data_IF_869396367668
#
_entry.id   IF_869396367668
#
_cell.length_a   1.000
_cell.length_b   1.000
_cell.length_c   1.000
_cell.angle_alpha   90.00
_cell.angle_beta   90.00
_cell.angle_gamma   90.00
#
_symmetry.space_group_name_H-M   'P 1'
#
loop_
_entity.id
_entity.type
_entity.pdbx_description
1 polymer ?
#
# COMPACT_ATOMS: atom_id res chain seq x y z
N UNK A 1 13.91 -16.02 -9.83
CA UNK A 1 12.63 -16.52 -10.51
C UNK A 1 12.39 -15.15 -11.14
N UNK A 2 12.03 -15.19 -12.72
CA UNK A 2 11.88 -13.92 -13.03
C UNK A 2 10.26 -13.21 -12.44
N UNK A 3 10.58 -11.90 -12.20
CA UNK A 3 9.28 -11.52 -11.38
C UNK A 3 8.39 -11.08 -12.70
N UNK A 4 7.07 -11.63 -11.86
CA UNK A 4 5.99 -11.79 -13.51
C UNK A 4 5.48 -10.16 -13.33
N UNK A 5 5.58 -9.72 -14.19
CA UNK A 5 4.89 -8.41 -14.35
C UNK A 5 4.05 -8.11 -15.82
N UNK A 6 3.28 -7.08 -15.39
CA UNK A 6 1.98 -6.75 -16.97
C UNK A 6 2.17 -5.32 -16.96
N UNK A 7 2.35 -4.98 -18.18
CA UNK A 7 1.88 -4.11 -18.43
C UNK A 7 0.51 -3.34 -18.94
N UNK A 8 0.25 -1.94 -18.49
CA UNK A 8 -1.51 -1.45 -18.57
C UNK A 8 -1.84 0.25 -18.83
N UNK A 9 -2.26 0.47 -19.36
CA UNK A 9 -2.36 2.42 -19.67
C UNK A 9 -3.61 2.47 -18.74
N UNK A 10 -2.77 3.67 -17.63
CA UNK A 10 -3.48 4.19 -16.51
C UNK A 10 -3.56 5.98 -16.88
N UNK A 11 -4.57 6.41 -16.51
CA UNK A 11 -4.33 8.09 -16.01
C UNK A 11 -3.52 8.72 -15.14
N UNK A 12 -2.74 9.30 -15.03
CA UNK A 12 -1.78 10.09 -13.96
C UNK A 12 -2.51 11.32 -14.19
N UNK A 13 -3.02 11.67 -12.83
CA UNK A 13 -3.39 13.17 -12.76
C UNK A 13 -4.18 13.67 -13.54
N UNK A 14 -3.84 15.03 -14.00
CA UNK A 14 -4.97 16.12 -14.74
C UNK A 14 -4.96 15.72 -16.20
N UNK A 15 -5.73 14.25 -16.33
CA UNK A 15 -5.78 13.22 -17.80
C UNK A 15 -4.86 13.00 -18.23
N UNK A 16 -3.73 13.18 -18.23
CA UNK A 16 -2.30 12.50 -18.71
C UNK A 16 -2.30 10.96 -18.98
N UNK A 17 -2.58 9.83 -20.08
CA UNK A 17 -2.21 8.78 -19.63
C UNK A 17 -0.97 8.32 -20.14
N UNK A 18 -1.09 7.49 -19.58
CA UNK A 18 0.52 7.33 -18.97
C UNK A 18 0.46 5.46 -19.12
N UNK A 19 1.36 4.50 -19.25
CA UNK A 19 2.12 3.49 -19.05
C UNK A 19 2.30 2.92 -17.59
N UNK A 20 1.59 2.19 -16.92
CA UNK A 20 1.88 1.53 -16.34
C UNK A 20 2.38 -0.09 -15.77
N UNK A 21 3.38 -0.19 -14.84
CA UNK A 21 3.71 -1.63 -15.16
C UNK A 21 2.91 -2.32 -13.56
N UNK A 22 2.19 -3.30 -13.56
CA UNK A 22 2.02 -4.25 -12.47
C UNK A 22 3.12 -5.21 -12.34
N UNK A 23 3.44 -5.36 -11.01
CA UNK A 23 4.75 -6.21 -10.38
C UNK A 23 4.20 -7.13 -9.71
N UNK A 24 4.02 -8.56 -9.39
CA UNK A 24 3.10 -9.67 -8.97
C UNK A 24 4.16 -9.77 -7.65
N UNK A 25 3.55 -9.52 -6.40
CA UNK A 25 4.09 -8.91 -5.53
C UNK A 25 4.45 -7.96 -4.54
N UNK A 26 4.20 -6.66 -5.74
CA UNK A 26 4.29 -5.82 -5.32
C UNK A 26 2.98 -4.93 -5.41
N UNK A 27 2.16 -4.16 -4.14
CA UNK A 27 1.17 -3.35 -4.46
C UNK A 27 0.63 -2.16 -5.33
N UNK A 28 -0.27 -2.37 -6.02
CA UNK A 28 -0.97 -0.73 -6.93
C UNK A 28 0.06 -0.80 -8.27
N UNK A 29 0.18 -0.24 -8.88
CA UNK A 29 0.66 0.17 -10.08
C UNK A 29 1.51 0.90 -10.35
N UNK A 30 2.60 0.67 -11.11
CA UNK A 30 4.28 1.61 -11.02
C UNK A 30 3.92 2.36 -12.47
N UNK A 31 4.12 3.62 -12.50
CA UNK A 31 4.12 4.40 -13.56
C UNK A 31 5.49 4.27 -14.18
N UNK A 32 5.98 3.54 -15.74
CA UNK A 32 7.16 3.55 -15.91
C UNK A 32 7.79 5.05 -16.60
N UNK A 33 8.38 5.93 -15.69
CA UNK A 33 8.58 7.23 -16.57
C UNK A 33 9.56 7.15 -17.68
N UNK A 34 10.08 6.24 -17.76
CA UNK A 34 10.55 5.91 -19.89
C UNK A 34 9.54 6.07 -20.62
N UNK A 35 8.48 5.61 -20.67
CA UNK A 35 7.94 5.68 -21.41
C UNK A 35 6.79 7.29 -21.81
N UNK A 36 7.31 8.21 -20.97
CA UNK A 36 6.36 9.19 -20.83
C UNK A 36 4.90 9.58 -21.12
N UNK A 37 3.98 10.48 -21.00
CA UNK A 37 3.16 10.36 -21.33
C UNK A 37 2.05 10.67 -22.60
N UNK A 38 0.87 10.23 -23.19
CA UNK A 38 0.33 9.70 -24.13
C UNK A 38 -0.50 10.68 -24.32
N UNK A 39 -1.23 11.21 -25.39
CA UNK A 39 -2.07 12.42 -25.72
C UNK A 39 -3.47 11.93 -25.32
N UNK A 40 -3.50 10.01 -25.56
CA UNK A 40 -4.73 10.01 -25.32
C UNK A 40 -4.66 8.47 -24.69
N UNK A 41 -5.39 7.66 -23.66
CA UNK A 41 -5.50 6.47 -22.91
C UNK A 41 -5.47 5.08 -24.54
N UNK A 42 -5.76 5.29 -25.12
CA UNK A 42 -5.76 4.40 -26.65
C UNK A 42 -4.12 4.46 -26.59
N UNK A 43 -3.29 5.06 -27.05
CA UNK A 43 -2.26 4.88 -27.27
C UNK A 43 -1.14 4.55 -26.37
N UNK A 44 -1.52 4.73 -25.10
CA UNK A 44 -0.51 4.13 -24.26
C UNK A 44 -1.00 2.61 -23.98
N UNK A 45 -2.57 2.30 -23.93
CA UNK A 45 -2.86 1.07 -24.09
C UNK A 45 -2.22 0.22 -25.27
N UNK A 46 -2.31 0.58 -26.72
CA UNK A 46 -1.44 0.25 -27.66
C UNK A 46 -0.16 -0.17 -27.37
N UNK A 47 0.79 0.98 -26.66
CA UNK A 47 2.19 0.96 -26.40
C UNK A 47 2.41 -0.43 -25.00
N UNK A 48 1.43 -0.33 -24.24
CA UNK A 48 1.27 -1.64 -23.10
C UNK A 48 1.29 -3.02 -23.59
N UNK A 49 0.52 -3.10 -24.72
CA UNK A 49 0.13 -4.32 -25.48
C UNK A 49 1.31 -4.45 -26.01
N UNK A 50 1.92 -3.70 -26.52
CA UNK A 50 2.99 -4.10 -27.71
C UNK A 50 4.23 -4.51 -26.89
N UNK A 51 4.55 -3.86 -25.92
CA UNK A 51 5.15 -4.71 -24.52
C UNK A 51 5.18 -5.82 -23.93
N UNK A 52 3.60 -6.37 -23.60
CA UNK A 52 2.84 -7.13 -23.18
C UNK A 52 3.20 -8.70 -24.13
N UNK A 53 3.02 -7.85 -25.45
CA UNK A 53 3.53 -9.14 -26.73
C UNK A 53 5.00 -9.64 -26.98
N UNK A 54 5.69 -8.49 -26.55
CA UNK A 54 7.13 -8.59 -26.36
C UNK A 54 7.98 -9.41 -24.92
N UNK A 55 6.98 -9.40 -24.26
CA UNK A 55 6.99 -10.35 -22.75
C UNK A 55 6.59 -11.99 -23.32
N UNK A 56 5.54 -12.25 -24.05
CA UNK A 56 5.36 -13.37 -24.18
C UNK A 56 3.80 -13.28 -23.74
N UNK A 57 3.28 -12.64 -22.68
CA UNK A 57 2.14 -12.96 -21.89
C UNK A 57 0.64 -12.34 -22.97
N UNK A 58 0.11 -13.23 -22.55
CA UNK A 58 -1.55 -13.06 -23.47
C UNK A 58 -2.49 -11.93 -22.46
N UNK A 59 -3.13 -11.49 -23.30
CA UNK A 59 -4.32 -10.76 -22.96
C UNK A 59 -4.92 -11.42 -21.85
N UNK A 60 -5.40 -12.39 -21.56
CA UNK A 60 -5.60 -12.82 -20.57
C UNK A 60 -4.65 -12.90 -19.07
N UNK A 61 -3.54 -13.23 -19.12
CA UNK A 61 -2.63 -13.18 -18.23
C UNK A 61 -2.35 -12.04 -17.65
N UNK A 62 -1.97 -10.50 -18.74
CA UNK A 62 -2.19 -9.82 -17.89
C UNK A 62 -3.10 -8.78 -17.68
N UNK A 63 -4.51 -9.52 -17.96
CA UNK A 63 -5.92 -8.73 -17.05
C UNK A 63 -5.83 -9.54 -16.05
N UNK A 64 -5.13 -10.96 -15.52
CA UNK A 64 -5.13 -11.40 -14.62
C UNK A 64 -4.40 -10.37 -13.63
N UNK A 65 -2.90 -10.51 -13.84
CA UNK A 65 -2.01 -9.92 -13.09
C UNK A 65 -2.44 -8.41 -12.61
N UNK A 66 -2.80 -7.24 -13.58
CA UNK A 66 -3.07 -6.11 -13.40
C UNK A 66 -4.70 -5.90 -11.91
N UNK A 67 -5.24 -6.82 -12.18
CA UNK A 67 -6.38 -7.51 -10.99
C UNK A 67 -6.17 -7.42 -9.48
N UNK A 68 -4.90 -8.79 -9.85
CA UNK A 68 -4.88 -9.43 -8.62
C UNK A 68 -3.56 -8.17 -7.96
N UNK A 69 -2.90 -7.54 -8.42
CA UNK A 69 -2.15 -5.92 -8.03
C UNK A 69 -2.84 -5.35 -7.16
N UNK A 70 -3.98 -5.06 -8.50
CA UNK A 70 -5.24 -4.45 -7.86
C UNK A 70 -5.83 -4.19 -6.68
N UNK A 71 -6.27 -5.27 -6.62
CA UNK A 71 -7.13 -5.91 -5.46
C UNK A 71 -6.15 -6.18 -4.79
N UNK A 72 -4.81 -6.31 -4.44
CA UNK A 72 -3.98 -6.60 -3.19
C UNK A 72 -4.21 -5.05 -2.33
N UNK A 73 -3.90 -4.05 -3.33
CA UNK A 73 -3.92 -2.55 -3.45
C UNK A 73 -4.87 -1.80 -2.54
N UNK A 74 -5.88 -2.79 -2.91
CA UNK A 74 -6.97 -1.99 -2.15
C UNK A 74 -7.53 -2.50 -0.54
N UNK A 75 -7.20 -3.80 -0.72
CA UNK A 75 -7.14 -4.68 0.27
C UNK A 75 -6.25 -4.09 1.40
N UNK A 76 -4.64 -3.71 1.24
CA UNK A 76 -4.47 -2.94 1.45
C UNK A 76 -4.30 -1.89 2.55
N UNK A 77 -5.47 -1.15 1.68
CA UNK A 77 -5.61 0.55 1.85
C UNK A 77 -7.06 -0.15 3.15
N UNK A 78 -7.76 -0.87 2.34
CA UNK A 78 -8.92 -1.03 3.59
C UNK A 78 -8.42 -1.24 4.94
N UNK A 79 -7.47 -2.20 4.97
CA UNK A 79 -6.86 -2.57 6.49
C UNK A 79 -6.61 -1.31 7.00
N UNK A 80 -5.31 -0.63 6.11
CA UNK A 80 -4.94 0.55 6.82
C UNK A 80 -6.07 1.06 7.53
N UNK A 81 -7.07 1.58 6.62
CA UNK A 81 -8.23 2.63 6.99
C UNK A 81 -8.65 2.38 8.42
N UNK A 82 -9.21 0.84 8.48
CA UNK A 82 -9.64 0.14 9.40
C UNK A 82 -8.78 0.14 11.12
N UNK A 83 -7.36 -0.06 10.47
CA UNK A 83 -6.42 0.25 11.80
C UNK A 83 -6.28 1.30 12.22
N UNK A 84 -6.05 2.65 11.50
CA UNK A 84 -6.60 4.59 12.09
C UNK A 84 -7.83 4.29 12.54
N UNK A 85 -9.27 3.76 12.01
CA UNK A 85 -10.29 3.66 12.94
C UNK A 85 -10.15 3.49 14.04
N UNK A 86 -9.83 1.85 14.02
CA UNK A 86 -9.87 1.42 15.21
C UNK A 86 -8.65 1.83 16.39
N UNK A 87 -7.41 2.24 15.97
CA UNK A 87 -6.45 3.13 16.82
C UNK A 87 -6.95 4.50 17.49
N UNK A 88 -7.95 5.50 16.83
CA UNK A 88 -8.53 6.47 16.94
C UNK A 88 -10.04 6.32 17.59
N UNK A 89 -10.21 5.03 18.10
CA UNK A 89 -11.51 4.66 18.78
C UNK A 89 -10.59 4.84 20.20
N UNK A 90 -9.42 3.89 20.29
CA UNK A 90 -9.04 3.70 21.70
C UNK A 90 -8.49 5.01 22.40
N UNK A 91 -8.00 5.90 21.37
CA UNK A 91 -7.57 7.37 22.02
C UNK A 91 -8.98 8.01 22.57
N UNK A 92 -10.11 8.29 21.92
CA UNK A 92 -11.16 8.71 22.25
C UNK A 92 -11.51 8.49 23.54
N UNK A 93 -11.36 6.82 24.03
CA UNK A 93 -11.83 6.31 25.11
C UNK A 93 -10.84 6.47 26.32
N UNK A 94 -9.14 6.63 25.96
CA UNK A 94 -8.89 7.03 26.85
C UNK A 94 -8.07 8.44 27.40
N UNK A 95 -8.47 9.26 26.41
CA UNK A 95 -8.68 10.40 26.33
C UNK A 95 -9.21 11.00 27.68
N UNK A 96 -10.29 10.62 27.74
CA UNK A 96 -11.45 10.28 28.83
C UNK A 96 -11.57 9.80 29.93
N UNK A 97 -10.61 9.13 30.09
CA UNK A 97 -9.78 8.33 30.96
C UNK A 97 -8.61 9.45 32.10
N UNK A 98 -7.44 8.81 31.33
CA UNK A 98 -6.34 9.79 31.44
C UNK A 98 -5.63 10.07 30.42
N UNK A 99 -5.54 11.57 30.20
CA UNK A 99 -4.30 11.43 28.63
C UNK A 99 -3.03 11.42 29.22
N UNK A 100 -2.47 10.88 28.45
CA UNK A 100 -1.07 10.14 28.44
C UNK A 100 -0.94 10.69 26.71
N UNK A 101 0.45 10.96 26.79
CA UNK A 101 1.31 11.99 25.79
C UNK A 101 2.11 11.00 24.91
N UNK A 102 1.76 9.34 25.45
CA UNK A 102 2.46 8.37 24.67
C UNK A 102 1.90 7.80 23.55
N UNK A 103 0.15 7.59 24.08
CA UNK A 103 -0.75 7.81 23.29
C UNK A 103 -0.68 8.51 21.64
N UNK A 104 -0.50 9.50 21.71
CA UNK A 104 -0.42 10.40 20.99
C UNK A 104 0.47 9.90 19.81
N UNK A 105 1.87 9.87 20.54
CA UNK A 105 2.56 9.42 19.63
C UNK A 105 2.93 7.95 19.02
N UNK A 106 2.29 7.55 19.53
CA UNK A 106 2.01 5.70 19.06
C UNK A 106 0.98 5.95 17.64
N UNK A 107 -0.45 7.12 17.99
CA UNK A 107 -1.06 7.17 16.95
C UNK A 107 -0.68 7.99 15.81
N UNK A 108 0.26 8.64 15.89
CA UNK A 108 1.01 9.60 14.91
C UNK A 108 1.90 8.46 14.19
N UNK A 109 2.88 7.37 15.10
CA UNK A 109 3.72 6.63 14.51
C UNK A 109 2.63 5.49 13.48
N UNK A 110 1.41 5.09 13.92
CA UNK A 110 0.03 4.09 13.22
C UNK A 110 0.35 4.89 12.19
N UNK A 111 -0.62 6.23 11.98
CA UNK A 111 -0.82 7.07 10.65
C UNK A 111 0.49 7.99 10.19
N UNK A 112 1.68 7.79 10.24
CA UNK A 112 2.53 7.85 9.40
C UNK A 112 2.89 6.17 8.54
N UNK A 113 2.91 5.15 9.53
CA UNK A 113 3.25 3.79 8.90
C UNK A 113 1.84 3.51 7.74
N UNK A 114 0.50 3.80 8.51
CA UNK A 114 -0.62 3.83 7.34
C UNK A 114 -0.44 4.60 5.95
N UNK A 115 -0.01 5.54 6.26
CA UNK A 115 -0.31 7.17 5.00
C UNK A 115 1.45 6.03 4.36
N UNK A 116 2.76 5.51 4.62
CA UNK A 116 3.29 4.93 3.53
C UNK A 116 2.70 3.93 2.45
N UNK A 117 1.76 3.20 3.88
CA UNK A 117 1.25 2.05 2.57
C UNK A 117 0.30 2.29 1.78
N UNK A 118 -0.71 3.48 2.27
CA UNK A 118 -1.59 3.96 1.51
C UNK A 118 -0.70 4.66 -0.16
N UNK A 119 0.42 5.60 0.41
CA UNK A 119 1.45 6.30 -0.67
C UNK A 119 1.94 5.33 -1.88
N UNK A 120 2.30 3.70 -1.74
CA UNK A 120 2.92 2.84 -1.54
C UNK A 120 1.46 2.31 -2.67
N UNK A 121 0.68 2.30 -2.70
CA UNK A 121 -0.51 1.42 -3.27
C UNK A 121 -0.87 2.86 -4.36
N UNK A 122 -0.91 3.93 -3.83
CA UNK A 122 -1.38 4.85 -4.65
C UNK A 122 -0.37 5.43 -5.83
N UNK A 123 0.87 5.59 -4.92
CA UNK A 123 1.76 6.49 -5.86
C UNK A 123 2.59 5.68 -7.20
N UNK A 124 2.54 6.08 -7.93
CA UNK A 124 2.82 5.49 -9.65
C UNK A 124 4.32 5.40 -9.20
N UNK A 125 5.32 6.00 -8.21
CA UNK A 125 6.50 5.97 -8.63
C UNK A 125 7.33 4.77 -7.98
N UNK A 126 8.81 4.93 -8.81
CA UNK A 126 9.68 4.12 -8.25
C UNK A 126 9.84 3.77 -6.61
N UNK A 127 9.25 4.69 -6.07
CA UNK A 127 9.89 4.51 -4.51
C UNK A 127 8.83 3.68 -3.51
N UNK A 128 7.82 2.93 -3.90
CA UNK A 128 7.08 1.76 -3.47
C UNK A 128 7.90 1.05 -2.59
N UNK A 129 8.82 0.82 -3.23
CA UNK A 129 9.46 -0.81 -2.27
C UNK A 129 10.38 0.25 -1.00
N UNK A 130 10.81 1.18 -0.72
CA UNK A 130 10.97 2.43 0.35
C UNK A 130 9.98 2.89 1.00
N UNK A 131 8.72 3.07 0.38
CA UNK A 131 7.72 3.20 1.36
C UNK A 131 6.92 2.10 2.23
N UNK A 132 7.00 1.08 1.28
CA UNK A 132 6.47 -0.14 2.46
C UNK A 132 7.68 -0.63 3.01
N UNK A 133 9.22 -0.50 3.04
CA UNK A 133 10.00 -0.76 4.11
C UNK A 133 10.15 0.49 5.26
N UNK A 134 9.82 1.19 5.09
CA UNK A 134 9.44 2.61 5.72
C UNK A 134 7.53 2.40 6.75
N UNK A 135 7.17 1.56 5.89
CA UNK A 135 5.92 1.44 6.63
C UNK A 135 5.91 0.03 7.41
N UNK A 136 7.10 -0.86 7.33
CA UNK A 136 7.46 -1.57 7.82
C UNK A 136 7.99 -1.40 9.49
N UNK A 137 8.96 -0.44 8.86
CA UNK A 137 9.42 0.11 10.76
C UNK A 137 8.92 0.53 11.10
N UNK A 138 7.92 2.16 10.74
CA UNK A 138 7.05 2.71 11.83
C UNK A 138 6.41 1.69 12.56
N UNK A 139 5.67 0.27 11.66
CA UNK A 139 4.35 -0.52 12.54
C UNK A 139 5.34 -1.34 13.33
N UNK A 140 6.85 -1.65 13.14
CA UNK A 140 7.48 -2.30 14.00
C UNK A 140 7.39 -1.71 15.08
N UNK A 141 8.10 -0.34 15.02
CA UNK A 141 8.29 0.65 16.37
C UNK A 141 6.88 1.12 17.56
N UNK A 142 5.37 0.95 16.11
CA UNK A 142 4.29 0.86 16.94
C UNK A 142 4.25 0.13 17.82
N UNK A 143 4.40 -1.21 17.60
CA UNK A 143 4.46 -2.65 18.36
C UNK A 143 5.18 -2.79 19.40
N UNK A 144 6.63 -2.22 19.36
CA UNK A 144 7.57 -2.15 20.14
C UNK A 144 6.74 -1.28 20.70
N UNK A 145 6.13 -0.33 20.99
CA UNK A 145 6.01 0.96 21.72
C UNK A 145 4.56 0.33 22.80
N UNK A 146 3.24 -0.40 21.58
CA UNK A 146 2.31 -0.84 22.42
C UNK A 146 2.46 -1.97 23.68
N UNK A 147 3.66 -2.79 23.10
CA UNK A 147 4.38 -3.79 24.83
C UNK A 147 4.64 -3.00 25.86
N UNK A 148 4.92 -1.91 25.74
CA UNK A 148 6.00 -0.97 26.99
C UNK A 148 4.58 -0.20 27.39
N UNK A 149 3.86 0.15 26.97
CA UNK A 149 2.40 0.72 27.65
C UNK A 149 1.26 0.38 28.22
N UNK A 150 0.87 0.07 29.30
CA UNK A 150 -0.34 -0.43 29.91
C UNK A 150 -1.41 0.36 29.61
N UNK A 151 -1.89 -0.17 28.30
CA UNK A 151 -3.19 0.20 27.31
C UNK A 151 -4.03 -0.99 28.04
N UNK A 152 -5.65 0.17 28.35
CA UNK A 152 -6.68 -1.00 28.56
C UNK A 152 -6.75 -2.56 27.69
N UNK A 153 -6.90 -3.46 27.93
CA UNK A 153 -6.83 -5.09 27.02
C UNK A 153 -7.44 -4.92 26.46
N UNK A 154 -8.52 -4.48 26.28
CA UNK A 154 -9.52 -4.91 25.06
C UNK A 154 -9.53 -4.12 23.42
N UNK A 155 -8.44 -2.83 23.90
CA UNK A 155 -7.84 -2.30 22.37
C UNK A 155 -6.54 -2.42 21.94
N UNK A 156 -5.88 -2.89 23.13
CA UNK A 156 -4.51 -3.35 22.26
C UNK A 156 -3.82 -4.07 21.76
N UNK A 157 -4.68 -5.54 21.88
CA UNK A 157 -4.73 -6.90 21.41
C UNK A 157 -5.34 -6.68 19.92
N UNK A 158 -5.89 -6.04 19.50
CA UNK A 158 -7.00 -5.46 18.54
C UNK A 158 -6.07 -5.09 17.35
N UNK A 159 -4.87 -3.78 18.10
CA UNK A 159 -4.31 -2.99 17.08
C UNK A 159 -3.35 -3.90 16.98
N UNK A 160 -2.33 -4.51 18.11
CA UNK A 160 -1.45 -5.35 17.57
C UNK A 160 -1.90 -6.29 16.41
N UNK A 161 -3.40 -7.37 16.94
CA UNK A 161 -3.29 -8.34 15.92
C UNK A 161 -3.34 -7.85 13.95
N UNK A 162 -4.19 -6.55 13.73
CA UNK A 162 -4.09 -5.61 12.89
C UNK A 162 -2.81 -5.41 12.00
N UNK A 163 -1.58 -4.96 13.45
CA UNK A 163 -0.43 -4.56 12.62
C UNK A 163 0.42 -5.80 12.09
N UNK A 164 -0.26 -7.02 13.00
CA UNK A 164 0.71 -7.78 12.68
C UNK A 164 -0.08 -8.65 11.72
N UNK A 165 -1.37 -8.74 10.65
CA UNK A 165 -1.86 -8.92 9.97
C UNK A 165 -1.34 -7.81 8.93
N UNK A 166 -1.70 -6.66 9.00
CA UNK A 166 -0.83 -5.75 8.13
C UNK A 166 0.92 -6.29 8.08
N UNK A 167 2.07 -6.31 8.51
CA UNK A 167 2.85 -6.62 8.55
C UNK A 167 3.35 -8.16 7.78
N UNK A 168 2.52 -9.11 8.40
CA UNK A 168 2.03 -10.29 7.02
C UNK A 168 1.93 -10.16 5.66
N UNK A 169 0.90 -9.46 5.49
CA UNK A 169 0.78 -8.72 3.91
C UNK A 169 1.99 -8.13 3.72
N UNK A 170 2.66 -7.30 4.04
CA UNK A 170 3.89 -6.31 3.67
C UNK A 170 4.85 -7.73 3.47
N UNK A 171 5.31 -8.55 4.46
CA UNK A 171 6.11 -9.35 3.77
C UNK A 171 6.07 -10.42 2.83
N UNK A 172 4.50 -10.58 2.10
CA UNK A 172 3.88 -11.19 0.46
C UNK A 172 4.55 -10.79 -0.12
N UNK A 173 4.56 -9.33 -0.13
CA UNK A 173 5.54 -8.29 -1.06
C UNK A 173 7.19 -8.55 -1.01
N UNK A 174 7.45 -8.52 -0.29
CA UNK A 174 9.27 -8.95 0.22
C UNK A 174 9.79 -10.22 -1.26
#
# INVERSE_FOLDING_TARGET
MGVQSAFTAIFAGCGDAVVARAVVGLPGLTVDERFGSFPTWTQANERARQLNEGLGLTQSQVRAIVIEVRLKAEALILECESLLETASQLQKRERRRHYKPEHDALLAQLELGVTFCQVACTCHNVQKERLLKQARNTLSYAMSALGKFEFSIDGVNQIETRIERLQSTLDEFS
#
